data_IF_391143317435
#
_entry.id   IF_391143317435
#
_cell.length_a   1.000
_cell.length_b   1.000
_cell.length_c   1.000
_cell.angle_alpha   90.00
_cell.angle_beta   90.00
_cell.angle_gamma   90.00
#
_symmetry.space_group_name_H-M   'P 1'
#
loop_
_entity.id
_entity.type
_entity.pdbx_description
1 polymer ?
#
# COMPACT_ATOMS: atom_id res chain seq x y z
N UNK A 1 8.80 -23.98 16.69
CA UNK A 1 7.73 -24.80 15.65
C UNK A 1 8.02 -26.14 16.69
N UNK A 2 6.94 -26.93 16.83
CA UNK A 2 6.91 -28.04 17.67
C UNK A 2 7.39 -29.17 16.90
N UNK A 3 8.94 -29.34 16.68
CA UNK A 3 9.36 -30.25 15.24
C UNK A 3 9.84 -31.54 16.51
N UNK A 4 8.47 -32.18 17.58
CA UNK A 4 8.76 -33.15 17.83
C UNK A 4 8.37 -34.67 16.94
N UNK A 5 9.75 -34.90 16.19
CA UNK A 5 10.03 -36.15 15.54
C UNK A 5 9.16 -37.31 16.45
N UNK A 6 9.37 -37.47 17.68
CA UNK A 6 8.91 -38.98 18.44
C UNK A 6 7.05 -38.71 18.46
N UNK A 7 6.53 -37.74 17.61
CA UNK A 7 4.99 -37.67 17.53
C UNK A 7 4.79 -37.80 16.33
N UNK A 8 3.74 -38.99 15.73
CA UNK A 8 3.93 -39.05 14.54
C UNK A 8 3.24 -37.98 13.76
N UNK A 9 2.85 -38.50 12.39
CA UNK A 9 2.01 -37.15 11.64
C UNK A 9 2.04 -36.09 11.49
N UNK A 10 0.83 -35.25 11.84
CA UNK A 10 0.47 -33.70 12.27
C UNK A 10 1.21 -33.16 13.69
N UNK A 11 0.75 -34.38 14.38
CA UNK A 11 1.26 -33.66 16.00
C UNK A 11 2.66 -33.96 16.54
N UNK A 12 3.33 -34.26 15.50
CA UNK A 12 4.95 -33.63 15.31
C UNK A 12 5.19 -32.09 15.33
N UNK A 13 4.15 -31.60 14.56
CA UNK A 13 4.60 -30.11 13.98
C UNK A 13 3.55 -29.26 14.70
N UNK A 14 2.45 -29.94 15.44
CA UNK A 14 1.44 -28.77 16.17
C UNK A 14 1.95 -28.75 17.06
N UNK A 15 1.75 -27.57 17.62
CA UNK A 15 1.38 -26.94 18.96
C UNK A 15 -0.33 -26.49 19.50
N UNK A 16 -0.13 -26.18 20.77
CA UNK A 16 -1.92 -25.10 21.19
C UNK A 16 -1.76 -24.27 20.38
N UNK A 17 -2.32 -22.93 20.17
CA UNK A 17 -2.63 -21.76 19.85
C UNK A 17 -2.04 -20.51 21.11
N UNK A 18 -0.84 -20.12 20.37
CA UNK A 18 -0.18 -19.01 21.35
C UNK A 18 -0.96 -17.77 21.63
N UNK A 19 -2.19 -17.74 22.62
CA UNK A 19 -2.71 -16.44 22.38
C UNK A 19 -2.57 -15.72 23.09
N UNK A 20 -1.89 -15.75 24.61
CA UNK A 20 -1.15 -14.63 25.37
C UNK A 20 -0.22 -15.35 26.25
N UNK A 21 0.83 -14.36 26.46
CA UNK A 21 2.15 -15.12 27.37
C UNK A 21 1.55 -15.60 28.50
N UNK A 22 0.48 -15.62 28.92
CA UNK A 22 -0.21 -16.15 30.75
C UNK A 22 0.13 -18.02 30.40
N UNK A 23 -0.41 -18.99 31.37
CA UNK A 23 -0.04 -20.62 31.68
C UNK A 23 -1.09 -20.56 29.93
N UNK A 24 -0.62 -22.13 30.14
CA UNK A 24 -0.77 -22.65 28.70
C UNK A 24 -0.84 -21.55 27.61
N UNK A 25 -0.03 -20.21 27.30
CA UNK A 25 0.13 -19.68 26.03
C UNK A 25 -1.80 -19.39 26.30
N UNK A 26 -2.22 -19.05 26.97
CA UNK A 26 -3.90 -18.35 27.02
C UNK A 26 -4.92 -19.67 26.04
N UNK A 27 -4.25 -21.03 25.81
CA UNK A 27 -4.97 -21.86 24.97
C UNK A 27 -5.95 -22.90 25.62
N UNK A 28 -5.45 -22.53 27.54
CA UNK A 28 -6.55 -23.61 28.14
C UNK A 28 -6.43 -23.19 29.30
N UNK A 29 -7.94 -23.61 30.44
CA UNK A 29 -6.94 -23.36 31.66
C UNK A 29 -6.36 -24.98 32.52
N UNK A 30 -6.61 -26.02 31.78
CA UNK A 30 -6.70 -26.93 32.05
C UNK A 30 -5.33 -27.11 32.83
N UNK A 31 -4.93 -28.05 33.22
CA UNK A 31 -3.38 -28.76 33.88
C UNK A 31 -2.31 -28.78 32.69
N UNK A 32 -1.14 -27.75 32.73
CA UNK A 32 -0.16 -28.19 32.01
C UNK A 32 0.05 -29.79 31.42
N UNK A 33 0.25 -30.61 32.63
CA UNK A 33 0.46 -32.08 32.33
C UNK A 33 -0.39 -32.55 31.60
N UNK A 34 -1.78 -32.37 31.41
CA UNK A 34 -2.87 -32.70 30.98
C UNK A 34 -3.19 -32.23 29.76
N UNK A 35 -2.11 -31.29 29.32
CA UNK A 35 -2.59 -30.64 27.36
C UNK A 35 -1.99 -31.82 26.30
N UNK A 36 -2.52 -32.17 25.66
CA UNK A 36 -2.38 -33.04 24.39
C UNK A 36 -1.27 -33.02 23.89
N UNK A 37 -0.76 -31.97 23.23
CA UNK A 37 0.33 -31.21 22.78
C UNK A 37 1.06 -30.53 23.36
N UNK A 38 2.46 -30.51 23.33
CA UNK A 38 3.30 -29.60 24.32
C UNK A 38 3.24 -28.18 23.80
N UNK A 39 3.30 -27.33 24.80
CA UNK A 39 3.19 -25.57 24.50
C UNK A 39 4.62 -25.66 23.74
N UNK A 40 4.62 -24.78 22.99
CA UNK A 40 6.22 -23.92 22.44
C UNK A 40 7.14 -23.35 23.31
N UNK A 41 7.84 -23.68 24.16
CA UNK A 41 8.57 -23.27 25.02
C UNK A 41 9.99 -22.28 24.38
N UNK A 42 10.43 -22.21 23.29
CA UNK A 42 11.60 -22.05 22.27
C UNK A 42 11.80 -20.59 22.83
N UNK A 43 12.55 -19.88 23.03
CA UNK A 43 13.16 -18.70 23.55
C UNK A 43 12.75 -17.11 22.44
N UNK A 44 12.75 -17.84 21.27
CA UNK A 44 12.37 -16.75 20.21
C UNK A 44 10.92 -17.20 19.49
N UNK A 45 10.27 -17.98 19.21
CA UNK A 45 9.16 -18.57 19.03
C UNK A 45 7.95 -18.85 19.86
N UNK A 46 8.49 -19.02 21.02
CA UNK A 46 7.67 -19.63 22.27
C UNK A 46 6.25 -18.94 22.80
N UNK A 47 5.47 -19.13 23.22
CA UNK A 47 3.84 -18.53 23.46
C UNK A 47 4.34 -16.76 24.37
N UNK A 48 5.59 -17.58 25.22
CA UNK A 48 5.58 -15.78 25.91
C UNK A 48 6.38 -14.93 25.32
N UNK A 49 6.77 -14.89 23.98
CA UNK A 49 7.53 -13.88 22.83
C UNK A 49 6.73 -14.29 21.97
N UNK A 50 5.88 -14.93 21.43
CA UNK A 50 5.20 -14.91 20.19
C UNK A 50 3.80 -15.47 20.62
N UNK A 51 2.93 -14.32 20.35
CA UNK A 51 1.81 -14.66 20.54
C UNK A 51 0.75 -13.73 19.82
N UNK A 52 -1.05 -14.39 20.01
CA UNK A 52 -1.51 -12.66 19.49
C UNK A 52 -1.70 -11.83 20.27
N UNK A 53 -1.78 -11.88 21.37
CA UNK A 53 -1.81 -10.59 21.79
C UNK A 53 -0.62 -10.06 21.49
N UNK A 54 0.43 -10.31 22.03
CA UNK A 54 1.83 -9.28 21.71
C UNK A 54 1.82 -8.77 19.95
N UNK A 55 1.35 -9.66 19.09
CA UNK A 55 1.42 -9.55 17.79
C UNK A 55 0.02 -8.20 16.99
N UNK A 56 -0.68 -8.47 18.09
CA UNK A 56 -2.01 -7.61 18.01
C UNK A 56 -1.46 -5.99 18.63
N UNK A 57 -0.76 -5.66 19.92
CA UNK A 57 -0.50 -4.55 19.59
C UNK A 57 1.04 -3.84 18.85
N UNK A 58 1.71 -4.82 18.34
CA UNK A 58 2.88 -4.31 17.54
C UNK A 58 1.89 -4.05 16.34
N UNK A 59 1.67 -2.94 15.78
CA UNK A 59 1.06 -2.60 14.10
C UNK A 59 2.37 -2.75 12.66
N UNK A 60 3.69 -3.15 13.40
CA UNK A 60 4.41 -4.15 11.84
C UNK A 60 4.67 -5.61 12.54
N UNK A 61 3.49 -6.17 12.75
CA UNK A 61 3.72 -7.57 13.30
C UNK A 61 3.30 -8.03 12.04
N UNK A 62 3.60 -9.89 11.98
CA UNK A 62 3.34 -10.57 10.82
C UNK A 62 1.59 -11.12 10.44
N UNK A 63 0.96 -11.10 12.54
CA UNK A 63 -0.29 -10.75 12.04
C UNK A 63 -1.49 -9.41 11.25
N UNK A 64 -1.03 -8.70 11.47
CA UNK A 64 -1.13 -6.90 11.01
C UNK A 64 -0.79 -7.25 9.61
N UNK A 65 0.60 -7.51 9.09
CA UNK A 65 0.63 -7.39 7.41
C UNK A 65 -0.11 -8.95 6.74
N UNK A 66 -0.11 -10.30 7.35
CA UNK A 66 -1.37 -10.94 6.95
C UNK A 66 -3.02 -10.65 6.85
N UNK A 67 -3.32 -9.58 7.80
CA UNK A 67 -4.50 -9.33 7.54
C UNK A 67 -5.00 -8.58 6.22
N UNK A 68 -3.89 -7.22 6.55
CA UNK A 68 -3.65 -6.45 5.04
C UNK A 68 -3.64 -6.64 4.14
N UNK A 69 -2.69 -8.28 3.62
CA UNK A 69 -2.60 -8.95 2.53
C UNK A 69 -4.30 -9.16 2.37
N UNK A 70 -4.84 -10.27 3.03
CA UNK A 70 -5.85 -11.25 2.98
C UNK A 70 -6.93 -9.92 2.69
N UNK A 71 -7.30 -8.47 3.12
CA UNK A 71 -7.77 -7.28 3.36
C UNK A 71 -7.75 -6.99 1.56
N UNK A 72 -6.81 -6.48 1.01
CA UNK A 72 -6.36 -6.62 -0.21
C UNK A 72 -6.87 -7.80 -1.16
N UNK A 73 -6.86 -8.66 -0.94
CA UNK A 73 -7.06 -9.68 -1.78
C UNK A 73 -8.62 -10.27 -2.05
N UNK A 74 -9.25 -9.75 -0.92
CA UNK A 74 -10.69 -9.70 -0.46
C UNK A 74 -11.04 -8.46 -1.15
N UNK A 75 -10.59 -7.67 -1.91
CA UNK A 75 -10.97 -6.25 -2.26
C UNK A 75 -11.09 -6.35 -4.05
N UNK A 76 -10.21 -7.33 -4.52
CA UNK A 76 -10.13 -7.59 -5.92
C UNK A 76 -10.36 -8.99 -6.19
N UNK A 77 -11.18 -9.14 -6.31
CA UNK A 77 -12.47 -10.39 -6.93
C UNK A 77 -11.49 -11.15 -8.55
N UNK A 78 -10.77 -10.54 -8.62
CA UNK A 78 -9.49 -10.67 -10.01
C UNK A 78 -8.38 -12.10 -9.20
N UNK A 79 -8.55 -11.82 -7.84
CA UNK A 79 -7.21 -12.86 -7.34
C UNK A 79 -7.86 -14.26 -7.11
N UNK A 80 -8.97 -14.81 -6.88
CA UNK A 80 -9.88 -15.09 -6.79
C UNK A 80 -10.20 -16.11 -8.51
N UNK A 81 -11.26 -15.63 -8.83
CA UNK A 81 -11.99 -15.35 -10.52
C UNK A 81 -11.43 -15.28 -11.61
N UNK A 82 -10.50 -14.50 -11.59
CA UNK A 82 -9.84 -13.51 -12.99
C UNK A 82 -9.00 -15.07 -13.75
N UNK A 83 -8.99 -14.38 -14.76
CA UNK A 83 -7.69 -15.16 -15.93
C UNK A 83 -6.31 -15.43 -15.29
N UNK A 84 -5.71 -16.17 -15.89
CA UNK A 84 -4.43 -15.88 -15.28
C UNK A 84 -3.59 -16.09 -16.90
N UNK A 85 -2.61 -15.14 -16.82
CA UNK A 85 -1.57 -14.81 -17.98
C UNK A 85 -0.03 -14.36 -17.62
N UNK A 86 0.99 -15.34 -18.06
CA UNK A 86 2.28 -14.98 -17.60
C UNK A 86 2.59 -13.81 -18.37
N UNK A 87 3.58 -12.79 -17.87
CA UNK A 87 4.16 -11.99 -18.52
C UNK A 87 5.47 -12.49 -18.26
N UNK A 88 6.15 -12.45 -19.58
CA UNK A 88 7.31 -12.77 -19.78
C UNK A 88 8.41 -12.11 -19.02
N UNK A 89 9.27 -12.87 -18.47
CA UNK A 89 10.83 -11.97 -17.88
C UNK A 89 12.35 -12.07 -18.71
N UNK A 90 12.91 -12.09 -18.73
CA UNK A 90 14.21 -12.30 -18.91
C UNK A 90 15.09 -13.14 -17.54
N UNK A 91 14.39 -12.85 -16.19
CA UNK A 91 15.05 -12.66 -15.04
C UNK A 91 14.38 -14.23 -14.32
N UNK A 92 14.74 -15.13 -14.73
CA UNK A 92 14.24 -16.55 -14.63
C UNK A 92 13.93 -16.74 -12.68
N UNK A 93 14.19 -15.96 -12.25
CA UNK A 93 14.28 -15.76 -10.36
C UNK A 93 13.02 -14.97 -10.73
N UNK A 94 12.48 -14.20 -11.21
CA UNK A 94 10.88 -13.22 -10.96
C UNK A 94 10.09 -14.14 -11.60
N UNK A 95 8.73 -14.13 -11.03
CA UNK A 95 7.21 -14.71 -11.40
C UNK A 95 6.85 -13.61 -11.24
N UNK A 96 5.94 -13.13 -13.05
CA UNK A 96 5.25 -12.10 -12.94
C UNK A 96 4.01 -12.88 -13.82
N UNK A 97 2.93 -12.69 -13.65
CA UNK A 97 1.42 -12.93 -14.36
C UNK A 97 0.37 -11.70 -14.16
N UNK A 98 0.06 -11.55 -14.73
CA UNK A 98 -1.74 -10.73 -14.81
C UNK A 98 -2.74 -11.68 -14.73
N UNK A 99 -3.76 -11.14 -13.54
CA UNK A 99 -4.98 -11.62 -13.78
C UNK A 99 -5.87 -10.60 -13.96
N UNK A 100 -7.04 -11.04 -14.88
CA UNK A 100 -8.18 -10.03 -15.55
C UNK A 100 -9.44 -10.95 -15.20
N UNK A 101 -9.91 -9.92 -14.60
CA UNK A 101 -11.83 -10.39 -13.97
C UNK A 101 -12.63 -8.50 -14.26
N UNK A 102 -13.43 -8.95 -15.92
CA UNK A 102 -14.26 -7.47 -15.71
C UNK A 102 -13.32 -6.67 -15.75
N UNK A 103 -13.01 -5.03 -15.39
CA UNK A 103 -12.11 -4.26 -15.69
C UNK A 103 -11.20 -4.42 -14.66
N UNK A 104 -11.69 -5.54 -13.67
CA UNK A 104 -10.03 -5.11 -12.33
C UNK A 104 -8.96 -6.24 -13.33
N UNK A 105 -7.87 -5.55 -13.34
CA UNK A 105 -6.76 -6.05 -13.95
C UNK A 105 -5.69 -6.01 -12.92
N UNK A 106 -4.89 -6.95 -12.28
CA UNK A 106 -3.64 -7.37 -11.19
C UNK A 106 -2.74 -7.81 -11.89
N UNK A 107 -1.82 -7.30 -12.13
CA UNK A 107 -0.50 -7.44 -11.89
C UNK A 107 0.34 -8.07 -10.51
N UNK A 108 1.13 -9.36 -10.91
CA UNK A 108 1.95 -9.87 -9.49
C UNK A 108 3.44 -9.82 -9.94
N UNK A 109 4.50 -9.42 -9.50
CA UNK A 109 5.65 -9.14 -9.63
C UNK A 109 5.93 -9.72 -8.49
N UNK A 110 6.73 -11.01 -8.23
CA UNK A 110 7.39 -12.02 -7.54
C UNK A 110 8.75 -12.18 -7.16
N UNK A 111 9.83 -11.73 -6.47
CA UNK A 111 10.88 -12.36 -6.68
C UNK A 111 11.07 -13.52 -5.80
N UNK A 112 11.38 -14.50 -6.07
CA UNK A 112 11.41 -15.96 -6.27
C UNK A 112 13.32 -16.06 -4.96
N UNK A 113 14.27 -15.20 -5.02
CA UNK A 113 15.37 -14.98 -4.50
C UNK A 113 14.99 -13.91 -3.46
N UNK A 114 16.55 -14.79 -2.95
CA UNK A 114 16.80 -14.08 -2.02
C UNK A 114 17.67 -12.67 -1.75
N UNK A 115 17.85 -12.60 -2.76
CA UNK A 115 18.68 -11.11 -3.18
C UNK A 115 17.68 -10.19 -4.20
N UNK A 116 18.16 -8.76 -4.17
CA UNK A 116 17.62 -8.00 -4.75
C UNK A 116 17.73 -8.52 -6.34
N UNK A 117 16.65 -8.28 -7.29
CA UNK A 117 16.43 -8.78 -8.68
C UNK A 117 15.69 -7.31 -9.72
N UNK A 118 16.81 -6.83 -10.31
CA UNK A 118 15.96 -6.27 -11.62
C UNK A 118 14.93 -6.98 -12.52
N UNK A 119 14.17 -6.41 -13.03
CA UNK A 119 13.11 -7.05 -14.00
C UNK A 119 12.85 -6.12 -15.15
N UNK A 120 12.47 -6.70 -16.04
CA UNK A 120 12.38 -6.14 -17.11
C UNK A 120 10.93 -6.74 -17.81
N UNK A 121 9.49 -6.17 -17.52
CA UNK A 121 8.21 -6.40 -18.27
C UNK A 121 7.91 -5.77 -19.74
N UNK A 122 7.54 -6.98 -20.34
CA UNK A 122 6.55 -6.51 -21.55
C UNK A 122 5.08 -6.06 -21.56
N UNK A 123 4.73 -4.86 -20.59
CA UNK A 123 3.78 -4.39 -20.75
C UNK A 123 3.23 -3.62 -22.05
N UNK A 124 3.59 -4.13 -22.81
CA UNK A 124 3.22 -2.95 -24.01
C UNK A 124 1.36 -2.65 -24.17
N UNK A 125 0.82 -4.23 -24.33
CA UNK A 125 -0.81 -4.74 -23.77
C UNK A 125 -1.47 -3.45 -23.04
N UNK A 126 -0.37 -3.22 -22.24
CA UNK A 126 -1.38 -2.27 -21.30
C UNK A 126 -0.64 -0.50 -20.90
N UNK A 127 -0.18 -0.51 -22.45
CA UNK A 127 0.17 0.88 -23.01
C UNK A 127 -0.64 2.08 -22.13
N UNK A 128 -0.75 2.89 -21.78
CA UNK A 128 -1.41 4.19 -20.83
C UNK A 128 -1.92 3.65 -19.82
N UNK A 129 -1.76 2.22 -19.28
CA UNK A 129 -2.18 2.10 -17.57
C UNK A 129 -1.28 2.70 -17.04
N UNK A 130 -1.76 3.05 -15.52
CA UNK A 130 -0.61 3.37 -14.33
C UNK A 130 -1.26 2.71 -13.39
N UNK A 131 0.38 2.06 -12.79
CA UNK A 131 0.26 0.76 -11.97
C UNK A 131 0.56 1.34 -10.79
N UNK A 132 -1.06 0.62 -9.91
CA UNK A 132 -1.12 1.61 -8.40
C UNK A 132 -0.73 -0.08 -7.49
N UNK A 133 0.13 0.23 -6.93
CA UNK A 133 0.92 -0.65 -6.10
C UNK A 133 -0.52 -1.15 -4.71
N UNK A 134 -0.95 -2.40 -4.63
CA UNK A 134 -2.21 -2.19 -3.54
C UNK A 134 -2.06 -1.98 -2.10
N UNK A 135 -0.75 -2.77 -1.62
CA UNK A 135 -0.31 -2.42 -0.10
C UNK A 135 -0.39 -1.05 -0.01
N UNK A 136 0.53 -0.74 -0.49
CA UNK A 136 0.52 0.94 -0.11
C UNK A 136 -0.17 2.14 -0.74
N UNK A 137 -1.13 1.55 -1.78
CA UNK A 137 -1.87 2.56 -2.98
C UNK A 137 -0.81 3.55 -3.41
N UNK A 138 0.32 3.28 -3.42
CA UNK A 138 1.61 4.43 -4.25
C UNK A 138 1.10 4.52 -6.18
N UNK A 139 1.02 5.14 -6.44
CA UNK A 139 1.04 5.63 -8.14
C UNK A 139 2.73 5.03 -8.39
N UNK A 140 2.72 4.16 -9.58
CA UNK A 140 3.87 4.33 -10.34
C UNK A 140 3.79 4.44 -11.55
N UNK A 141 5.36 4.88 -12.30
CA UNK A 141 5.15 5.47 -13.47
C UNK A 141 4.57 4.59 -14.46
N UNK A 142 3.54 5.72 -15.40
CA UNK A 142 2.74 4.96 -16.44
C UNK A 142 3.24 4.15 -17.42
N UNK A 143 2.90 2.91 -17.77
CA UNK A 143 3.47 1.77 -18.57
C UNK A 143 3.27 2.70 -20.26
N UNK A 144 4.21 2.97 -20.75
CA UNK A 144 4.61 3.00 -22.01
C UNK A 144 4.96 2.00 -22.89
N UNK A 145 5.37 2.23 -24.04
CA UNK A 145 6.15 1.27 -25.36
C UNK A 145 7.57 0.26 -24.86
N UNK A 146 8.12 1.48 -23.97
CA UNK A 146 9.12 0.73 -23.56
C UNK A 146 9.26 -0.72 -22.34
N UNK A 147 10.22 -1.35 -22.28
CA UNK A 147 9.82 -2.81 -21.35
C UNK A 147 9.66 -1.80 -19.95
N UNK A 148 9.26 -2.44 -18.84
CA UNK A 148 8.72 -1.78 -18.09
C UNK A 148 9.60 -1.89 -16.53
N UNK A 149 10.48 -1.08 -16.12
CA UNK A 149 11.65 -1.86 -15.13
C UNK A 149 10.71 -1.52 -13.70
N UNK A 150 11.42 -2.52 -13.23
CA UNK A 150 11.38 -2.96 -11.81
C UNK A 150 12.40 -3.32 -10.95
N UNK A 151 12.61 -2.99 -9.80
CA UNK A 151 13.78 -3.49 -8.48
C UNK A 151 12.95 -4.03 -7.46
N UNK A 152 13.54 -5.14 -7.31
CA UNK A 152 12.39 -6.22 -6.07
C UNK A 152 13.41 -6.56 -4.90
N UNK A 153 13.76 -6.28 -3.52
CA UNK A 153 13.82 -6.68 -2.69
C UNK A 153 14.38 -8.44 -2.70
N UNK A 154 14.91 -8.81 -1.87
CA UNK A 154 15.29 -9.98 -1.57
C UNK A 154 13.71 -10.88 -1.28
N UNK A 155 13.14 -11.90 -2.01
CA UNK A 155 11.95 -12.02 -1.74
C UNK A 155 10.56 -11.33 -1.74
N UNK A 156 11.01 -9.69 -2.02
CA UNK A 156 9.90 -8.49 -1.89
C UNK A 156 8.93 -9.47 -3.48
N UNK A 157 7.60 -8.18 -3.27
CA UNK A 157 6.80 -8.72 -4.07
C UNK A 157 6.42 -7.03 -4.81
N UNK A 158 5.37 -7.25 -5.59
CA UNK A 158 4.17 -5.86 -5.79
C UNK A 158 3.04 -6.84 -6.41
N UNK A 159 2.07 -6.03 -5.63
CA UNK A 159 0.75 -5.97 -6.35
C UNK A 159 0.18 -4.97 -7.18
N UNK A 160 -0.20 -5.12 -8.16
CA UNK A 160 -0.40 -3.70 -8.99
C UNK A 160 -1.91 -3.78 -9.60
N UNK A 161 -2.37 -2.92 -9.00
CA UNK A 161 -4.21 -2.44 -10.01
C UNK A 161 -3.69 -2.01 -11.10
N UNK A 162 -3.74 -2.04 -12.33
CA UNK A 162 -3.33 -1.80 -13.71
C UNK A 162 -4.49 -0.47 -14.00
N UNK A 163 -4.41 0.37 -13.44
CA UNK A 163 -5.52 1.39 -13.64
C UNK A 163 -5.72 2.57 -15.11
N UNK A 164 -7.02 1.96 -15.50
CA UNK A 164 -6.76 2.61 -16.98
C UNK A 164 -6.55 4.10 -17.28
N UNK A 165 -6.07 4.09 -18.41
CA UNK A 165 -6.03 5.97 -18.51
C UNK A 165 -7.74 6.61 -18.42
N UNK A 166 -7.68 7.68 -17.42
CA UNK A 166 -8.71 8.29 -17.22
C UNK A 166 -8.95 8.73 -19.22
N UNK A 167 -10.41 8.59 -19.41
CA UNK A 167 -11.04 8.95 -20.48
C UNK A 167 -10.57 9.84 -20.53
N UNK A 168 -9.76 11.09 -21.78
CA UNK A 168 -10.67 12.38 -22.20
C UNK A 168 -12.11 12.95 -21.66
N UNK A 169 -11.75 13.68 -20.74
CA UNK A 169 -13.43 14.33 -20.89
C UNK A 169 -13.26 15.28 -21.73
N UNK A 170 -14.06 14.89 -22.81
CA UNK A 170 -14.43 15.71 -23.97
C UNK A 170 -15.17 17.20 -23.07
N UNK A 171 -14.48 18.00 -22.64
CA UNK A 171 -14.44 19.68 -23.01
C UNK A 171 -15.48 19.58 -23.47
N UNK A 172 -16.56 19.47 -22.36
CA UNK A 172 -18.00 20.38 -22.95
C UNK A 172 -17.81 21.89 -23.50
N UNK A 173 -18.15 21.42 -24.66
CA UNK A 173 -18.12 23.23 -25.37
C UNK A 173 -18.81 23.93 -24.44
N UNK A 174 -17.83 24.91 -23.85
CA UNK A 174 -19.10 25.96 -23.11
C UNK A 174 -19.70 26.58 -24.47
N UNK A 175 -21.27 26.67 -23.83
CA UNK A 175 -22.25 27.43 -25.53
C UNK A 175 -21.58 28.85 -25.28
N UNK A 176 -21.02 28.89 -26.71
CA UNK A 176 -20.85 30.20 -26.74
C UNK A 176 -22.09 31.38 -26.58
N UNK A 177 -21.72 31.60 -25.66
CA UNK A 177 -22.92 32.86 -24.89
C UNK A 177 -22.52 33.94 -25.09
N UNK A 178 -21.88 34.33 -26.43
CA UNK A 178 -21.91 35.59 -27.17
C UNK A 178 -23.22 36.63 -26.56
N UNK A 179 -23.83 36.40 -25.86
CA UNK A 179 -25.35 37.58 -25.46
C UNK A 179 -25.05 37.53 -23.71
N UNK A 180 -24.82 39.08 -24.03
CA UNK A 180 -24.73 39.24 -22.83
C UNK A 180 -25.95 39.20 -21.85
N UNK A 181 -25.80 38.93 -20.46
CA UNK A 181 -27.16 38.72 -19.75
C UNK A 181 -28.04 39.65 -19.64
N UNK A 182 -29.11 40.08 -19.75
CA UNK A 182 -29.83 41.13 -19.37
C UNK A 182 -30.17 41.48 -18.21
N UNK A 183 -29.53 41.00 -16.79
CA UNK A 183 -29.24 41.69 -15.96
C UNK A 183 -28.34 42.54 -15.73
N UNK A 184 -27.07 42.34 -16.27
CA UNK A 184 -26.32 43.46 -16.09
C UNK A 184 -26.34 44.52 -16.29
N UNK A 185 -26.90 44.84 -17.69
CA UNK A 185 -27.84 45.80 -18.38
C UNK A 185 -28.71 46.65 -17.40
N UNK A 186 -29.29 45.88 -16.64
CA UNK A 186 -30.30 46.45 -16.02
C UNK A 186 -29.87 46.84 -14.23
N UNK A 187 -28.67 46.38 -13.85
CA UNK A 187 -27.62 47.06 -12.62
C UNK A 187 -26.99 48.44 -12.86
N UNK A 188 -26.39 48.37 -14.10
CA UNK A 188 -26.29 49.91 -14.79
C UNK A 188 -26.65 50.59 -14.86
N UNK A 189 -28.21 50.61 -15.21
CA UNK A 189 -28.96 51.64 -15.50
C UNK A 189 -29.96 52.23 -14.53
N UNK A 190 -29.74 51.10 -12.72
CA UNK A 190 -29.92 51.30 -11.62
C UNK A 190 -29.04 52.33 -10.71
N UNK A 191 -27.65 52.48 -11.08
CA UNK A 191 -27.00 53.40 -10.63
C UNK A 191 -26.39 52.61 -9.62
N UNK A 192 -26.40 51.53 -8.89
CA UNK A 192 -26.25 50.61 -7.92
C UNK A 192 -24.47 50.26 -7.75
N UNK A 193 -23.97 50.84 -8.62
CA UNK A 193 -22.56 50.06 -8.79
C UNK A 193 -21.55 51.06 -9.30
N UNK A 194 -20.79 51.72 -8.28
CA UNK A 194 -20.20 52.82 -8.44
C UNK A 194 -18.40 52.31 -8.84
N UNK A 195 -17.92 52.74 -9.65
CA UNK A 195 -16.66 51.89 -10.22
C UNK A 195 -15.17 52.66 -9.44
N UNK A 196 -14.60 51.25 -9.21
CA UNK A 196 -13.52 51.08 -8.17
C UNK A 196 -12.68 52.01 -7.91
N UNK A 197 -12.24 52.26 -6.25
CA UNK A 197 -11.57 53.14 -5.87
C UNK A 197 -10.12 52.68 -5.93
N UNK A 198 -8.90 52.67 -6.19
CA UNK A 198 -7.99 52.52 -5.95
C UNK A 198 -7.13 52.30 -4.80
N UNK A 199 -6.85 51.54 -4.20
CA UNK A 199 -6.09 51.47 -2.65
C UNK A 199 -4.78 51.84 -2.81
N UNK A 200 -4.39 52.89 -2.31
CA UNK A 200 -2.89 53.10 -2.66
C UNK A 200 -2.07 52.05 -1.78
N UNK A 201 -0.48 51.51 -1.98
CA UNK A 201 0.14 50.92 -1.48
C UNK A 201 0.96 51.36 0.02
N UNK A 202 1.04 51.22 0.65
CA UNK A 202 2.19 51.43 2.15
C UNK A 202 3.11 50.34 1.54
N UNK A 203 4.41 50.95 1.35
CA UNK A 203 5.38 50.57 1.40
C UNK A 203 5.74 50.86 2.89
N UNK A 204 6.53 49.89 3.75
CA UNK A 204 7.64 50.54 4.78
C UNK A 204 8.70 49.12 5.38
N UNK A 205 9.65 49.94 4.82
CA UNK A 205 11.17 48.77 4.91
C UNK A 205 11.52 49.10 6.87
N UNK A 206 11.82 47.72 7.19
CA UNK A 206 12.73 47.92 8.52
C UNK A 206 13.33 46.61 9.17
N UNK A 207 14.64 47.01 8.25
CA UNK A 207 15.99 46.40 8.98
C UNK A 207 15.98 46.62 10.44
N UNK A 208 16.47 45.07 11.34
CA UNK A 208 16.61 45.03 12.20
C UNK A 208 17.71 43.80 12.68
N UNK A 209 18.35 44.07 12.55
CA UNK A 209 19.45 42.90 13.05
C UNK A 209 19.62 42.63 14.88
N UNK A 210 19.14 41.74 15.35
CA UNK A 210 19.77 40.91 16.08
C UNK A 210 19.85 39.28 16.52
N UNK A 211 21.61 39.45 16.27
CA UNK A 211 21.59 37.58 17.41
C UNK A 211 22.35 37.99 18.54
N UNK A 212 21.66 36.94 19.39
CA UNK A 212 22.86 36.93 20.62
C UNK A 212 23.46 35.29 20.47
N UNK A 213 25.00 35.31 21.29
CA UNK A 213 25.82 34.44 21.15
C UNK A 213 25.25 33.19 21.74
N UNK A 214 26.10 32.14 21.10
CA UNK A 214 26.76 30.87 21.94
C UNK A 214 27.23 30.79 23.29
N UNK A 215 26.94 30.10 24.34
CA UNK A 215 27.65 29.74 25.16
C UNK A 215 27.71 28.48 25.43
N UNK A 216 28.77 27.07 25.57
CA UNK A 216 29.80 27.16 25.17
C UNK A 216 30.14 26.17 26.40
N UNK A 217 30.58 24.72 26.24
CA UNK A 217 31.32 24.12 26.82
C UNK A 217 30.90 22.80 28.15
N UNK A 218 31.64 21.96 28.99
CA UNK A 218 31.79 20.93 28.71
C UNK A 218 31.53 20.13 29.68
N UNK A 219 31.11 18.26 29.63
CA UNK A 219 31.77 17.30 29.93
C UNK A 219 31.14 16.39 29.60
#
# INVERSE_FOLDING_TARGET
MGDNIWLGDRDGVRTPMQWTPDRNGGFSTADPQRMYLPLNADPVYGYQVTNVESQLRNTNSMLHWLRQMIHVRKQHPTFGLGTYAEVGSRNPTVLSFVREFGDDVVLCVNNLSRFPQPVELDLRRFEGYTPVELTGRVEFPQIGVLPYMLTLSGHGFYWFELAKPAEPVEEAEEPDTGAASPVAESLLAAGLVTAAEEIPGDSDTRTGDDVPPSTGGPR
#
